data_IF_916878852873
#
_entry.id   IF_916878852873
#
_cell.length_a   1.000
_cell.length_b   1.000
_cell.length_c   1.000
_cell.angle_alpha   90.00
_cell.angle_beta   90.00
_cell.angle_gamma   90.00
#
_symmetry.space_group_name_H-M   'P 1'
#
loop_
_entity.id
_entity.type
_entity.pdbx_description
1 polymer ?
#
# COMPACT_ATOMS: atom_id res chain seq x y z
N UNK A 1 -2.55 -17.55 -21.68
CA UNK A 1 -1.97 -16.47 -20.86
C UNK A 1 -2.63 -16.53 -20.08
N UNK A 2 -2.76 -16.93 -18.60
CA UNK A 2 -3.86 -16.55 -17.30
C UNK A 2 -2.37 -15.11 -17.07
N UNK A 3 -3.25 -14.47 -17.33
CA UNK A 3 -3.15 -12.68 -16.46
C UNK A 3 -3.28 -12.96 -15.35
N UNK A 4 -2.86 -12.72 -14.54
CA UNK A 4 -3.11 -12.94 -12.54
C UNK A 4 -4.48 -12.15 -12.48
N UNK A 5 -5.44 -12.43 -11.73
CA UNK A 5 -6.40 -11.67 -11.20
C UNK A 5 -6.22 -10.41 -10.49
N UNK A 6 -6.92 -9.41 -11.07
CA UNK A 6 -7.05 -8.37 -11.36
C UNK A 6 -7.34 -7.66 -9.83
N UNK A 7 -6.33 -7.16 -9.34
CA UNK A 7 -6.55 -6.11 -7.46
C UNK A 7 -6.04 -6.89 -6.55
N UNK A 8 -5.30 -8.54 -7.31
CA UNK A 8 -4.80 -9.73 -6.01
C UNK A 8 -3.02 -9.64 -6.62
N UNK A 9 -2.48 -8.94 -5.65
CA UNK A 9 -1.07 -8.62 -5.73
C UNK A 9 -0.63 -8.80 -7.22
N UNK A 10 -1.53 -7.83 -8.29
CA UNK A 10 -1.17 -7.39 -9.30
C UNK A 10 0.22 -6.34 -9.61
N UNK A 11 1.18 -6.95 -9.92
CA UNK A 11 2.34 -5.89 -10.60
C UNK A 11 1.68 -5.36 -11.37
N UNK A 12 2.33 -3.50 -11.15
CA UNK A 12 1.41 -2.81 -11.89
C UNK A 12 2.46 -2.21 -12.82
N UNK A 13 3.69 -2.12 -11.94
CA UNK A 13 4.90 -1.78 -13.00
C UNK A 13 6.40 -1.62 -11.82
N UNK A 14 7.59 -1.27 -12.69
CA UNK A 14 8.39 -0.95 -11.96
C UNK A 14 9.30 0.14 -12.74
N UNK A 15 9.41 1.03 -11.47
CA UNK A 15 9.94 2.39 -12.32
C UNK A 15 10.89 2.58 -10.92
N UNK A 16 12.05 3.34 -11.72
CA UNK A 16 13.27 3.63 -10.98
C UNK A 16 14.24 1.98 -10.03
N UNK A 17 13.62 1.02 -10.58
CA UNK A 17 13.68 -0.38 -9.39
C UNK A 17 13.01 -0.37 -8.39
N UNK A 18 11.84 -0.16 -7.92
CA UNK A 18 10.75 0.05 -7.23
C UNK A 18 9.67 -0.45 -7.83
N UNK A 19 9.30 -1.97 -7.38
CA UNK A 19 8.55 -2.45 -7.53
C UNK A 19 7.05 -1.98 -7.39
N UNK A 20 5.83 -2.27 -7.86
CA UNK A 20 4.53 -1.49 -7.44
C UNK A 20 3.93 -2.72 -7.55
N UNK A 21 2.97 -3.00 -6.62
CA UNK A 21 1.93 -4.05 -6.21
C UNK A 21 0.25 -3.40 -5.60
N UNK A 22 -0.81 -3.87 -7.03
CA UNK A 22 -1.79 -3.32 -6.25
C UNK A 22 -2.56 -4.82 -5.84
N UNK A 23 -2.73 -4.79 -4.86
CA UNK A 23 -3.51 -6.00 -3.80
C UNK A 23 -4.78 -4.93 -3.15
N UNK A 24 -5.44 -3.92 -4.18
CA UNK A 24 -6.52 -3.01 -3.02
C UNK A 24 -7.66 -4.20 -2.52
N UNK A 25 -7.67 -5.40 -3.14
CA UNK A 25 -8.88 -6.81 -2.50
C UNK A 25 -8.15 -7.44 -1.33
N UNK A 26 -7.47 -6.57 -0.89
CA UNK A 26 -6.90 -7.04 0.49
C UNK A 26 -7.94 -6.27 1.75
N UNK A 27 -9.01 -6.38 1.80
CA UNK A 27 -10.25 -5.70 2.57
C UNK A 27 -9.95 -6.24 3.88
N UNK A 28 -9.64 -7.04 4.23
CA UNK A 28 -9.00 -7.58 6.05
C UNK A 28 -7.37 -7.94 6.06
N UNK A 29 -7.47 -7.80 7.46
CA UNK A 29 -6.02 -7.86 7.94
C UNK A 29 -5.25 -9.31 7.82
N UNK A 30 -6.33 -10.48 7.04
CA UNK A 30 -5.44 -11.76 6.74
C UNK A 30 -5.32 -11.75 5.19
N UNK A 31 -5.81 -10.99 4.78
CA UNK A 31 -5.32 -10.79 3.65
C UNK A 31 -4.44 -10.52 3.44
N UNK A 32 -4.17 -8.87 3.72
CA UNK A 32 -2.85 -8.12 3.96
C UNK A 32 -1.70 -8.49 4.07
N UNK A 33 -2.07 -9.69 5.86
CA UNK A 33 -0.72 -10.49 6.60
C UNK A 33 -0.17 -11.48 5.28
N UNK A 34 -1.10 -11.77 4.36
CA UNK A 34 -0.39 -13.15 3.67
C UNK A 34 0.13 -11.96 2.04
N UNK A 35 -0.16 -11.02 1.83
CA UNK A 35 0.42 -10.55 1.20
C UNK A 35 1.72 -9.33 1.05
N UNK A 36 1.95 -9.34 2.55
CA UNK A 36 3.38 -8.41 3.33
C UNK A 36 3.97 -9.79 3.28
N UNK A 37 3.55 -11.14 3.44
CA UNK A 37 4.46 -12.49 3.26
C UNK A 37 4.70 -13.10 2.21
N UNK A 38 4.57 -12.35 0.73
CA UNK A 38 4.41 -13.29 -0.90
C UNK A 38 5.56 -12.55 -1.05
N UNK A 39 6.84 -11.35 -0.44
CA UNK A 39 8.00 -10.35 -0.88
C UNK A 39 8.79 -10.87 0.36
N UNK A 40 10.41 -11.71 -0.44
CA UNK A 40 11.56 -11.49 0.36
C UNK A 40 12.07 -10.04 0.66
N UNK A 41 11.65 -8.87 0.01
CA UNK A 41 12.30 -7.63 0.39
C UNK A 41 11.74 -6.57 0.83
N UNK A 42 11.75 -5.61 1.13
CA UNK A 42 11.29 -4.39 2.66
C UNK A 42 9.97 -3.26 1.49
N UNK A 43 9.56 -3.79 2.03
CA UNK A 43 8.11 -2.91 1.89
C UNK A 43 7.83 -1.72 2.14
N UNK A 44 7.24 -0.78 1.43
CA UNK A 44 6.42 0.59 1.69
C UNK A 44 4.89 0.19 1.38
N UNK A 45 4.47 0.15 2.56
CA UNK A 45 2.76 -0.56 2.88
C UNK A 45 1.76 0.64 2.92
N UNK A 46 1.24 0.64 1.85
CA UNK A 46 -0.24 1.31 2.15
C UNK A 46 -1.20 0.84 2.88
N UNK A 47 -1.95 1.26 4.18
CA UNK A 47 -2.78 0.71 4.87
C UNK A 47 -4.20 1.60 4.84
N UNK A 48 -5.04 1.21 5.09
CA UNK A 48 -6.71 2.44 5.31
C UNK A 48 -7.53 2.20 4.83
N UNK A 49 -8.39 2.59 5.17
CA UNK A 49 -9.92 3.10 4.31
C UNK A 49 -11.00 2.62 5.64
N UNK A 50 -12.22 2.07 5.51
CA UNK A 50 -13.30 2.14 6.06
C UNK A 50 -12.98 0.17 7.28
N UNK A 51 -12.92 0.61 8.50
CA UNK A 51 -12.86 -0.92 9.15
C UNK A 51 -13.79 -1.05 9.51
N UNK A 52 -14.33 -2.37 9.27
CA UNK A 52 -15.42 -3.34 9.64
C UNK A 52 -15.32 -4.41 11.09
N UNK A 53 -14.15 -3.84 12.12
CA UNK A 53 -14.07 -4.45 12.99
C UNK A 53 -12.79 -5.31 12.87
N UNK A 54 -11.36 -5.30 11.67
CA UNK A 54 -10.31 -5.58 12.03
C UNK A 54 -9.65 -5.33 13.49
N UNK A 55 -8.57 -6.30 13.64
CA UNK A 55 -7.53 -6.36 14.83
C UNK A 55 -6.58 -6.33 13.93
N UNK A 56 -6.09 -5.27 13.88
CA UNK A 56 -4.77 -4.83 13.43
C UNK A 56 -3.54 -5.52 14.35
N UNK A 57 -3.29 -5.34 15.27
CA UNK A 57 -2.41 -5.84 15.74
C UNK A 57 -2.13 -7.53 15.83
N UNK A 58 -2.42 -8.02 14.81
CA UNK A 58 -2.61 -9.08 13.64
C UNK A 58 -1.26 -9.09 12.70
N UNK A 59 -1.20 -7.34 12.24
CA UNK A 59 -0.12 -6.80 11.78
C UNK A 59 0.85 -6.76 12.24
N UNK A 60 1.50 -7.09 13.27
CA UNK A 60 2.41 -6.15 14.18
C UNK A 60 3.71 -7.39 13.89
N UNK A 61 3.46 -8.66 13.82
CA UNK A 61 4.63 -9.56 13.35
C UNK A 61 5.37 -9.42 11.73
N UNK A 62 3.97 -9.48 10.66
CA UNK A 62 4.68 -9.09 9.02
C UNK A 62 5.40 -7.99 9.00
N UNK A 63 4.28 -7.21 9.68
CA UNK A 63 4.89 -5.34 9.55
C UNK A 63 6.47 -5.35 9.70
N UNK A 64 6.41 -5.84 11.22
CA UNK A 64 8.21 -5.84 11.59
C UNK A 64 9.10 -6.65 10.63
N UNK A 65 8.87 -7.93 10.52
CA UNK A 65 10.01 -8.76 9.31
C UNK A 65 9.89 -8.05 8.12
N UNK A 66 9.09 -7.32 7.36
CA UNK A 66 8.86 -7.26 6.04
C UNK A 66 8.50 -5.48 5.68
N UNK A 67 8.09 -4.63 6.30
CA UNK A 67 7.84 -3.54 6.49
C UNK A 67 9.15 -2.74 6.91
N UNK A 68 9.06 -1.72 5.72
CA UNK A 68 10.31 -0.84 6.14
C UNK A 68 9.13 0.05 6.49
N UNK A 69 8.25 0.86 5.94
CA UNK A 69 7.35 2.18 6.40
C UNK A 69 5.88 1.78 6.22
N UNK A 70 4.98 2.39 6.86
CA UNK A 70 3.73 2.09 6.30
C UNK A 70 3.09 4.08 5.83
N UNK A 71 2.49 4.00 5.00
CA UNK A 71 1.07 5.11 4.79
C UNK A 71 -0.17 4.63 4.96
N UNK A 72 -0.85 5.60 5.75
CA UNK A 72 -1.96 5.35 6.20
C UNK A 72 -2.94 6.49 5.44
N UNK A 73 -4.07 6.20 4.88
CA UNK A 73 -5.33 6.78 4.73
C UNK A 73 -6.77 6.18 5.35
N UNK A 74 -7.59 7.28 5.06
CA UNK A 74 -9.01 6.88 5.29
C UNK A 74 -8.97 6.74 6.84
N UNK A 75 -10.55 6.92 7.42
CA UNK A 75 -11.06 6.38 8.56
C UNK A 75 -10.61 5.80 9.55
N UNK A 76 -10.21 4.73 8.90
CA UNK A 76 -9.53 4.04 10.02
C UNK A 76 -7.95 3.80 10.50
N UNK A 77 -7.13 4.90 9.71
CA UNK A 77 -5.68 5.66 9.82
C UNK A 77 -5.26 5.25 11.79
N UNK A 78 -5.84 6.48 12.80
CA UNK A 78 -5.67 6.44 13.74
C UNK A 78 -5.68 5.23 14.58
N UNK A 79 -6.67 4.33 14.36
CA UNK A 79 -6.95 3.44 14.72
C UNK A 79 -5.76 2.05 14.35
N UNK A 80 -5.94 1.73 13.15
CA UNK A 80 -4.36 0.76 12.99
C UNK A 80 -3.00 2.02 13.58
N UNK A 81 -2.58 3.37 13.28
CA UNK A 81 -1.80 3.82 13.46
C UNK A 81 -1.44 3.11 15.51
N UNK A 82 -2.46 3.23 16.16
CA UNK A 82 -2.37 2.67 17.62
C UNK A 82 -2.11 1.75 17.27
N UNK A 83 -2.52 0.40 16.90
CA UNK A 83 -1.85 -0.90 17.13
C UNK A 83 -0.79 -1.19 16.50
N UNK A 84 -0.48 -0.73 15.75
CA UNK A 84 1.32 -0.58 14.86
C UNK A 84 2.32 0.15 15.21
N UNK A 85 1.86 0.77 16.35
CA UNK A 85 2.66 2.19 17.33
C UNK A 85 4.20 1.33 17.60
N UNK A 86 5.16 2.43 17.10
CA UNK A 86 6.56 2.06 17.64
C UNK A 86 6.97 0.49 17.06
N UNK A 87 7.06 -0.15 15.94
CA UNK A 87 7.16 -1.25 14.64
C UNK A 87 7.83 -0.60 13.76
N UNK A 88 7.03 0.70 13.05
CA UNK A 88 8.31 1.21 11.73
C UNK A 88 7.47 2.99 11.63
N UNK A 89 8.05 3.73 11.00
CA UNK A 89 7.94 4.71 11.14
C UNK A 89 6.44 4.43 10.12
N UNK A 90 5.54 5.48 10.63
CA UNK A 90 4.05 5.74 9.89
C UNK A 90 4.08 6.87 9.63
N UNK A 91 3.34 7.31 8.70
CA UNK A 91 2.65 8.64 8.15
C UNK A 91 1.10 8.65 7.37
N UNK A 92 0.39 9.72 7.97
CA UNK A 92 -0.81 9.73 6.78
C UNK A 92 -1.01 10.72 6.15
N UNK A 93 -1.85 10.60 4.85
CA UNK A 93 -1.91 11.11 3.49
C UNK A 93 -3.43 11.32 3.59
N UNK A 94 -3.80 12.21 2.62
CA UNK A 94 -5.66 12.31 2.45
C UNK A 94 -6.02 11.31 1.08
N UNK A 95 -4.86 11.14 0.61
CA UNK A 95 -5.41 10.67 -0.83
C UNK A 95 -4.39 9.15 -1.25
N UNK A 96 -4.84 8.52 -1.86
CA UNK A 96 -4.06 7.37 -2.82
C UNK A 96 -2.70 8.32 -3.42
N UNK A 97 -3.11 9.14 -3.96
CA UNK A 97 -2.32 9.71 -5.29
C UNK A 97 -1.22 10.58 -3.92
N UNK A 98 -1.21 11.14 -3.22
CA UNK A 98 -0.41 11.60 -2.05
C UNK A 98 0.34 10.02 -1.26
N UNK A 99 -0.57 9.23 -1.50
CA UNK A 99 0.43 7.79 -1.07
C UNK A 99 1.46 7.48 -1.74
N UNK A 100 0.61 6.98 -3.48
CA UNK A 100 2.03 6.56 -4.45
C UNK A 100 3.24 7.59 -4.11
N UNK A 101 2.95 9.15 -3.87
CA UNK A 101 4.22 10.23 -4.58
C UNK A 101 4.71 9.84 -3.39
N UNK A 102 4.42 10.02 -2.24
CA UNK A 102 5.39 9.95 -0.75
C UNK A 102 6.03 8.55 -0.87
N UNK A 103 5.20 7.48 -1.14
CA UNK A 103 6.34 6.33 -1.11
C UNK A 103 7.37 6.20 -2.07
N UNK A 104 6.60 6.39 -3.29
CA UNK A 104 7.83 6.52 -4.19
C UNK A 104 9.08 7.26 -3.84
N UNK A 105 8.97 8.62 -3.32
CA UNK A 105 10.25 9.46 -3.03
C UNK A 105 10.85 9.13 -1.84
N UNK A 106 10.56 7.89 -1.27
CA UNK A 106 11.07 7.55 -0.24
C UNK A 106 11.96 5.73 -0.47
N UNK A 107 11.45 5.25 -1.59
CA UNK A 107 11.62 3.77 -2.16
C UNK A 107 13.02 3.96 -2.73
N UNK A 108 13.80 3.04 -2.22
CA UNK A 108 15.02 2.47 -2.81
C UNK A 108 14.93 1.26 -3.76
N UNK A 109 15.68 1.16 -5.08
CA UNK A 109 15.81 0.46 -6.12
C UNK A 109 15.36 -0.69 -5.09
N UNK A 110 15.05 -1.76 -5.71
CA UNK A 110 14.81 -3.50 -5.38
C UNK A 110 14.03 -3.05 -4.05
N UNK A 111 13.45 -2.02 -3.66
CA UNK A 111 12.02 -2.22 -2.62
C UNK A 111 10.40 -2.87 -3.07
N UNK A 112 9.63 -3.09 -2.37
CA UNK A 112 8.29 -2.87 -3.25
C UNK A 112 7.51 -1.58 -2.50
N UNK A 113 6.84 -0.88 -3.18
CA UNK A 113 5.56 -0.60 -3.25
C UNK A 113 3.78 -1.85 -3.22
N UNK A 114 3.08 -1.20 -2.29
CA UNK A 114 2.39 -2.57 -1.80
C UNK A 114 1.07 -1.62 -1.45
N UNK A 115 0.22 -1.61 -2.18
CA UNK A 115 -1.69 -1.22 -2.07
C UNK A 115 -2.06 -2.37 -1.57
N UNK A 116 -2.27 -2.63 0.27
CA UNK A 116 -2.95 -3.84 0.99
C UNK A 116 -3.54 -3.09 2.16
N UNK A 117 -4.61 -2.90 1.97
CA UNK A 117 -5.14 -1.88 2.93
C UNK A 117 -5.72 -2.35 3.88
N UNK A 118 -5.85 -3.36 4.41
CA UNK A 118 -6.90 -4.44 5.46
C UNK A 118 -8.21 -3.99 5.60
N UNK A 119 -8.87 -2.81 5.24
CA UNK A 119 -9.78 -2.26 5.18
C UNK A 119 -10.59 -1.95 3.93
N UNK A 120 -12.05 -1.68 4.06
CA UNK A 120 -13.09 -1.96 2.60
C UNK A 120 -12.70 -0.39 2.13
N UNK A 121 -13.28 0.10 1.14
CA UNK A 121 -12.74 1.42 0.39
C UNK A 121 -13.97 2.32 0.54
N UNK A 122 -15.00 2.16 1.20
CA UNK A 122 -16.44 2.52 0.96
C UNK A 122 -16.22 4.10 1.68
N UNK A 123 -15.31 4.41 2.31
CA UNK A 123 -15.15 5.82 2.95
C UNK A 123 -14.70 6.27 1.90
N UNK A 124 -13.46 6.46 1.00
CA UNK A 124 -13.31 7.41 -0.11
C UNK A 124 -13.75 6.80 -1.86
N UNK A 125 -13.65 5.76 -1.50
CA UNK A 125 -14.50 4.71 -2.79
C UNK A 125 -15.48 3.99 -3.00
N UNK A 126 -16.44 3.81 -4.20
CA UNK A 126 -17.82 3.33 -4.36
C UNK A 126 -17.46 1.69 -4.09
N UNK A 127 -16.06 1.21 -4.24
CA UNK A 127 -15.69 -0.42 -4.66
C UNK A 127 -13.96 -0.71 -4.43
N UNK A 128 -13.49 -1.63 -4.25
CA UNK A 128 -11.86 -1.81 -4.38
C UNK A 128 -11.40 -1.68 -5.50
N UNK A 129 -11.64 -2.16 -6.38
CA UNK A 129 -11.75 -2.05 -8.06
C UNK A 129 -11.78 -0.50 -8.60
N UNK A 130 -11.89 0.33 -7.82
CA UNK A 130 -11.92 2.25 -8.18
C UNK A 130 -10.47 2.05 -7.28
N UNK A 131 -10.45 1.73 -5.99
CA UNK A 131 -9.57 2.07 -5.61
C UNK A 131 -7.87 1.70 -5.94
N UNK A 132 -8.20 0.86 -6.41
CA UNK A 132 -7.02 0.13 -7.51
C UNK A 132 -7.04 0.42 -8.16
N UNK A 133 -7.81 0.83 -9.45
CA UNK A 133 -7.54 2.10 -10.68
C UNK A 133 -7.06 3.24 -10.59
N UNK A 134 -7.51 4.05 -9.11
CA UNK A 134 -6.72 4.98 -8.85
C UNK A 134 -4.90 4.82 -8.13
N UNK A 135 -4.97 3.92 -7.81
CA UNK A 135 -3.68 2.98 -7.61
C UNK A 135 -2.88 3.36 -8.77
N UNK A 136 -3.31 2.13 -9.32
CA UNK A 136 -2.50 2.12 -11.05
C UNK A 136 -2.28 2.93 -11.68
N UNK A 137 -3.73 4.01 -12.26
CA UNK A 137 -3.43 4.97 -12.75
C UNK A 137 -2.33 6.15 -11.91
N UNK A 138 -2.31 6.18 -10.72
CA UNK A 138 -0.95 7.18 -10.10
C UNK A 138 0.65 6.21 -10.26
N UNK A 139 0.58 5.29 -10.46
CA UNK A 139 1.96 4.46 -10.62
C UNK A 139 2.37 4.65 -11.19
N UNK A 140 1.55 4.49 -12.93
CA UNK A 140 1.57 4.63 -14.40
C UNK A 140 1.53 6.03 -14.63
N UNK A 141 1.28 7.25 -14.17
CA UNK A 141 1.88 8.35 -14.10
C UNK A 141 2.83 8.47 -13.62
N UNK A 142 3.75 8.08 -12.40
CA UNK A 142 4.86 8.19 -12.29
C UNK A 142 6.44 8.06 -13.39
N UNK A 143 5.86 7.21 -14.39
CA UNK A 143 6.71 6.89 -15.70
C UNK A 143 6.51 8.45 -17.01
N UNK A 144 5.76 9.01 -16.58
CA UNK A 144 5.15 9.88 -17.52
C UNK A 144 6.39 11.21 -16.77
N UNK A 145 6.56 11.43 -16.03
CA UNK A 145 6.98 12.36 -15.22
C UNK A 145 9.00 12.13 -15.65
N UNK A 146 9.46 13.20 -16.46
CA UNK A 146 10.78 13.05 -17.00
C UNK A 146 11.15 13.68 -15.44
N UNK A 147 12.21 13.23 -14.88
CA UNK A 147 12.77 13.03 -13.56
C UNK A 147 12.49 14.28 -13.20
N UNK A 148 12.63 15.04 -11.97
CA UNK A 148 12.79 15.78 -11.45
C UNK A 148 13.87 15.88 -10.49
N UNK A 149 14.93 15.96 -11.05
CA UNK A 149 16.37 16.11 -9.87
C UNK A 149 16.12 16.65 -8.31
N UNK A 150 15.77 16.50 -7.86
CA UNK A 150 15.93 17.04 -6.51
C UNK A 150 17.10 17.69 -6.27
N UNK A 151 17.43 19.27 -6.00
CA UNK A 151 18.52 19.42 -5.53
C UNK A 151 19.44 19.02 -4.66
#
# INVERSE_FOLDING_TARGET
NFRGLEHRLEKVATIRGVDFYDDSKATNVDATSKSIQSFDRKIILILGGRDKGGDFKKLRKPVKENVKSIILLGEAREKIKTALKGIVPMETVSSIEEAVRLGYSRAKPREVMLLAPACTSFDMFQNFEERGKVFKREVLSLEKEPGKERP
#
